data_IF_827191227418
#
_entry.id   IF_827191227418
#
_cell.length_a   1.000
_cell.length_b   1.000
_cell.length_c   1.000
_cell.angle_alpha   90.00
_cell.angle_beta   90.00
_cell.angle_gamma   90.00
#
_symmetry.space_group_name_H-M   'P 1'
#
loop_
_entity.id
_entity.type
_entity.pdbx_description
1 polymer ?
#
# COMPACT_ATOMS: atom_id res chain seq x y z
N UNK A 1 12.55 5.70 -6.66
CA UNK A 1 12.65 7.44 -6.86
C UNK A 1 13.76 7.87 -6.04
N UNK A 2 14.81 7.87 -6.00
CA UNK A 2 15.76 8.67 -5.25
C UNK A 2 16.67 10.01 -5.41
N UNK A 3 16.10 10.56 -6.30
CA UNK A 3 17.16 11.59 -7.04
C UNK A 3 16.55 12.91 -6.22
N UNK A 4 17.46 13.53 -5.54
CA UNK A 4 16.90 14.78 -4.20
C UNK A 4 16.77 15.75 -5.39
N UNK A 5 16.92 16.11 -6.55
CA UNK A 5 16.54 17.00 -7.79
C UNK A 5 15.16 16.83 -7.58
N UNK A 6 14.72 15.38 -8.08
CA UNK A 6 13.59 15.17 -8.28
C UNK A 6 12.27 15.49 -7.24
N UNK A 7 12.65 15.37 -6.03
CA UNK A 7 12.32 15.08 -4.91
C UNK A 7 11.79 16.67 -4.05
N UNK A 8 12.96 17.28 -4.49
CA UNK A 8 12.90 19.02 -4.13
C UNK A 8 11.97 19.66 -5.15
N UNK A 9 11.47 19.13 -6.69
CA UNK A 9 11.20 19.86 -7.60
C UNK A 9 9.62 19.60 -6.81
N UNK A 10 9.40 18.25 -6.85
CA UNK A 10 7.86 17.81 -6.47
C UNK A 10 6.95 18.33 -5.18
N UNK A 11 8.35 18.57 -4.08
CA UNK A 11 8.01 19.36 -2.83
C UNK A 11 7.54 20.97 -3.22
N UNK A 12 8.73 21.19 -3.78
CA UNK A 12 7.99 22.77 -4.39
C UNK A 12 6.68 23.04 -5.21
N UNK A 13 6.80 22.26 -6.00
CA UNK A 13 5.44 22.02 -6.90
C UNK A 13 3.98 21.78 -6.28
N UNK A 14 4.06 20.87 -4.85
CA UNK A 14 2.77 20.63 -4.05
C UNK A 14 2.94 21.81 -3.00
N UNK A 15 4.16 22.41 -2.73
CA UNK A 15 3.50 22.98 -1.78
C UNK A 15 4.28 22.76 -0.16
N UNK A 16 4.80 21.48 -0.42
CA UNK A 16 5.08 20.95 0.59
C UNK A 16 7.14 21.23 1.47
N UNK A 17 7.18 20.80 2.08
CA UNK A 17 8.97 20.73 2.46
C UNK A 17 9.36 19.71 2.10
N UNK A 18 10.69 19.34 2.63
CA UNK A 18 11.43 18.48 2.40
C UNK A 18 11.73 17.43 3.48
N UNK A 19 11.42 16.28 3.41
CA UNK A 19 10.98 15.29 5.12
C UNK A 19 12.45 15.77 5.47
N UNK A 20 12.37 15.58 7.07
CA UNK A 20 13.33 15.64 7.85
C UNK A 20 13.55 14.31 8.38
N UNK A 21 14.89 14.20 9.38
CA UNK A 21 14.82 13.16 10.34
C UNK A 21 13.84 12.55 10.83
N UNK A 22 12.49 13.53 11.87
CA UNK A 22 11.31 12.57 12.82
C UNK A 22 10.48 12.41 11.31
N UNK A 23 10.35 12.96 10.53
CA UNK A 23 9.56 11.89 8.97
C UNK A 23 10.52 10.71 8.95
N UNK A 24 11.44 10.74 8.26
CA UNK A 24 12.10 9.44 8.52
C UNK A 24 12.02 8.44 9.66
N UNK A 25 11.74 8.50 10.88
CA UNK A 25 11.35 8.25 11.80
C UNK A 25 10.08 7.40 11.77
N UNK A 26 9.16 8.51 11.40
CA UNK A 26 7.70 7.84 11.40
C UNK A 26 7.72 6.71 10.33
N UNK A 27 8.24 7.05 9.11
CA UNK A 27 7.87 6.11 7.86
C UNK A 27 8.46 4.89 8.39
N UNK A 28 10.05 4.59 9.50
CA UNK A 28 9.99 3.30 9.98
C UNK A 28 9.11 3.07 10.77
N UNK A 29 8.35 3.36 11.84
CA UNK A 29 7.23 2.95 12.50
C UNK A 29 6.03 2.61 12.17
N UNK A 30 5.48 3.52 10.99
CA UNK A 30 4.44 2.68 10.09
C UNK A 30 4.68 1.40 9.18
N UNK A 31 6.41 1.30 8.84
CA UNK A 31 6.58 0.03 8.31
C UNK A 31 6.28 -0.77 9.80
N UNK A 32 7.12 -0.83 10.34
CA UNK A 32 6.77 -1.90 11.45
C UNK A 32 5.18 -2.16 12.27
N UNK A 33 4.54 -1.13 12.17
CA UNK A 33 3.43 -1.57 12.67
C UNK A 33 2.88 -2.38 11.35
N UNK A 34 3.13 -1.86 10.27
CA UNK A 34 2.35 -2.93 8.72
C UNK A 34 3.03 -4.23 8.95
N UNK A 35 4.14 -4.87 9.36
CA UNK A 35 4.81 -5.96 10.02
C UNK A 35 3.97 -6.68 11.00
N UNK A 36 3.94 -6.23 12.05
CA UNK A 36 2.77 -6.36 13.06
C UNK A 36 1.80 -6.68 12.69
N UNK A 37 0.59 -6.20 12.14
CA UNK A 37 -0.22 -6.14 11.10
C UNK A 37 -0.33 -7.42 10.30
N UNK A 38 0.50 -7.96 9.69
CA UNK A 38 1.06 -8.52 9.12
C UNK A 38 0.66 -8.14 7.09
N UNK A 39 0.82 -7.13 7.05
CA UNK A 39 0.90 -6.51 5.34
C UNK A 39 2.14 -7.15 4.69
N UNK A 40 1.52 -8.10 3.97
CA UNK A 40 2.45 -8.73 2.60
C UNK A 40 2.89 -7.76 1.84
N UNK A 41 1.72 -6.67 1.06
CA UNK A 41 2.44 -5.74 0.13
C UNK A 41 1.57 -4.50 0.19
N UNK A 42 1.26 -3.85 -1.34
CA UNK A 42 0.62 -2.84 -1.43
C UNK A 42 -0.51 -2.90 -2.78
N UNK A 43 -1.68 -2.42 -2.55
CA UNK A 43 -2.26 -1.54 -1.19
C UNK A 43 -2.95 -2.70 -0.76
N UNK A 44 -2.85 -2.66 0.91
CA UNK A 44 -3.28 -3.57 1.94
C UNK A 44 -4.03 -2.06 2.71
N UNK A 45 -5.71 -2.87 2.90
CA UNK A 45 -6.57 -2.05 3.28
C UNK A 45 -6.92 -1.96 4.53
N UNK A 46 -7.18 -1.14 5.38
CA UNK A 46 -7.96 -2.08 6.74
C UNK A 46 -9.01 -0.81 7.22
N UNK A 47 -10.18 -1.47 7.58
CA UNK A 47 -11.04 -1.18 7.68
C UNK A 47 -12.14 -1.76 9.18
N UNK A 48 -12.25 -1.02 10.32
CA UNK A 48 -12.22 -1.48 11.62
C UNK A 48 -11.66 -3.27 11.53
N UNK A 49 -12.25 -4.12 11.54
CA UNK A 49 -11.52 -5.56 11.74
C UNK A 49 -11.53 -5.53 10.64
N UNK A 50 -11.68 -5.72 9.65
CA UNK A 50 -11.57 -5.76 7.70
C UNK A 50 -9.85 -5.55 7.71
N UNK A 51 -9.35 -6.41 7.01
CA UNK A 51 -8.22 -6.11 6.28
C UNK A 51 -7.99 -7.15 4.81
N UNK A 52 -7.65 -5.70 3.74
CA UNK A 52 -7.82 -6.82 2.45
C UNK A 52 -6.67 -6.48 2.25
N UNK A 53 -5.99 -7.09 1.07
CA UNK A 53 -4.62 -6.91 0.25
C UNK A 53 -5.48 -6.98 -1.21
N UNK A 54 -5.21 -5.65 -1.90
CA UNK A 54 -5.49 -5.34 -2.93
C UNK A 54 -7.15 -6.30 -3.60
N UNK A 55 -7.96 -5.70 -2.80
CA UNK A 55 -9.52 -6.28 -3.44
C UNK A 55 -10.17 -6.55 -4.41
N UNK A 56 -9.49 -5.79 -5.36
CA UNK A 56 -9.45 -5.54 -7.18
C UNK A 56 -9.24 -7.26 -7.56
N UNK A 57 -8.01 -7.04 -7.00
CA UNK A 57 -7.06 -8.63 -7.69
C UNK A 57 -7.16 -10.00 -6.94
N UNK A 58 -7.63 -11.30 -7.81
CA UNK A 58 -7.34 -12.30 -6.88
C UNK A 58 -5.26 -12.81 -7.23
N UNK A 59 -4.84 -12.65 -6.84
CA UNK A 59 -3.51 -13.00 -6.77
C UNK A 59 -3.25 -14.57 -6.54
N UNK A 60 -2.81 -15.17 -6.89
CA UNK A 60 -2.15 -16.44 -6.93
C UNK A 60 -1.07 -17.05 -6.95
N UNK A 61 -0.62 -17.63 -6.73
CA UNK A 61 1.00 -18.51 -6.90
C UNK A 61 1.07 -19.94 -7.18
N UNK A 62 1.16 -20.42 -8.55
CA UNK A 62 0.56 -21.59 -8.66
C UNK A 62 2.44 -22.08 -9.35
N UNK A 63 2.68 -23.34 -8.92
CA UNK A 63 3.74 -24.15 -8.53
C UNK A 63 4.04 -24.58 -10.47
N UNK A 64 3.28 -24.67 -11.25
CA UNK A 64 3.41 -24.92 -12.41
C UNK A 64 3.29 -23.62 -13.54
N UNK A 65 2.29 -22.66 -13.30
CA UNK A 65 2.42 -21.88 -13.84
C UNK A 65 2.55 -20.33 -13.28
N UNK A 66 2.89 -20.21 -12.24
CA UNK A 66 4.17 -19.02 -11.69
C UNK A 66 2.91 -18.66 -11.25
N UNK A 67 3.09 -17.03 -11.19
CA UNK A 67 2.27 -15.50 -10.42
C UNK A 67 0.96 -15.88 -11.51
N UNK A 68 -0.37 -15.77 -10.85
CA UNK A 68 -1.39 -15.37 -11.95
C UNK A 68 -1.68 -13.86 -10.91
N UNK A 69 -2.09 -13.49 -11.78
CA UNK A 69 -2.92 -11.54 -11.33
C UNK A 69 -4.09 -11.46 -12.42
N UNK A 70 -5.42 -12.14 -11.42
CA UNK A 70 -6.70 -11.63 -12.37
C UNK A 70 -7.69 -10.93 -11.56
N UNK A 71 -8.66 -10.11 -12.32
CA UNK A 71 -9.62 -8.77 -12.00
C UNK A 71 -10.58 -9.74 -10.65
N UNK A 72 -10.68 -9.31 -9.94
CA UNK A 72 -11.49 -10.15 -9.12
C UNK A 72 -12.49 -9.01 -8.69
N UNK A 73 -14.11 -8.58 -9.33
CA UNK A 73 -14.97 -7.62 -9.28
C UNK A 73 -15.78 -7.77 -8.00
N UNK A 74 -16.08 -9.51 -7.31
CA UNK A 74 -16.77 -9.46 -6.65
C UNK A 74 -15.98 -9.23 -5.08
N UNK A 75 -14.78 -9.58 -5.10
CA UNK A 75 -13.50 -9.16 -4.28
C UNK A 75 -13.79 -7.61 -3.34
N UNK A 76 -13.79 -6.66 -4.87
CA UNK A 76 -13.88 -4.99 -4.65
C UNK A 76 -15.54 -4.65 -4.37
N UNK A 77 -16.12 -5.59 -4.50
CA UNK A 77 -17.81 -5.13 -4.30
C UNK A 77 -17.83 -5.42 -2.94
N UNK A 78 -17.68 -6.82 -2.76
CA UNK A 78 -17.56 -6.95 -0.92
C UNK A 78 -16.94 -6.05 -0.20
N UNK A 79 -15.80 -5.29 -0.54
CA UNK A 79 -14.68 -4.39 0.41
C UNK A 79 -15.28 -3.48 0.49
N UNK A 80 -16.09 -2.84 -0.90
CA UNK A 80 -16.89 -1.49 -0.85
C UNK A 80 -18.53 -1.92 -0.23
N UNK A 81 -19.13 -2.68 -0.19
CA UNK A 81 -20.50 -2.68 0.86
C UNK A 81 -20.11 -2.85 2.31
N UNK A 82 -18.63 -3.04 2.73
CA UNK A 82 -18.14 -3.30 3.73
C UNK A 82 -17.39 -2.10 4.92
N UNK A 83 -16.92 -1.05 3.59
CA UNK A 83 -16.00 0.02 4.07
C UNK A 83 -16.21 1.20 3.01
N UNK A 84 -16.96 1.26 2.21
CA UNK A 84 -17.53 2.67 1.00
C UNK A 84 -18.26 3.39 1.97
#
# INVERSE_FOLDING_TARGET
MSDPEVLARLAARVGTEIPDAADAEMVIADWHEGQRRGVIGSPHFFCGDVQAFCPSLDITRDPEHGMQILLDRSGIRDFLDRCG
#
